data_IF_761366328651
#
_entry.id   IF_761366328651
#
_cell.length_a   1.000
_cell.length_b   1.000
_cell.length_c   1.000
_cell.angle_alpha   90.00
_cell.angle_beta   90.00
_cell.angle_gamma   90.00
#
_symmetry.space_group_name_H-M   'P 1'
#
loop_
_entity.id
_entity.type
_entity.pdbx_description
1 polymer ?
#
# COMPACT_ATOMS: atom_id res chain seq x y z
N UNK A 1 11.32 12.10 7.41
CA UNK A 1 11.18 12.11 8.68
C UNK A 1 10.36 12.11 9.43
N UNK A 2 9.99 11.44 10.76
CA UNK A 2 8.70 10.77 11.11
C UNK A 2 7.27 11.89 11.36
N UNK A 3 7.61 13.53 11.25
CA UNK A 3 6.41 14.02 12.02
C UNK A 3 6.57 14.61 9.97
N UNK A 4 7.05 15.08 9.17
CA UNK A 4 6.73 15.26 7.80
C UNK A 4 5.63 13.91 7.07
N UNK A 5 6.47 12.77 7.32
CA UNK A 5 5.61 11.33 6.84
C UNK A 5 4.13 11.40 7.31
N UNK A 6 3.80 11.58 8.41
CA UNK A 6 2.27 11.55 9.51
C UNK A 6 2.01 12.76 8.94
N UNK A 7 2.41 13.68 8.79
CA UNK A 7 1.58 15.18 8.43
C UNK A 7 1.21 14.88 6.76
N UNK A 8 2.02 14.20 5.90
CA UNK A 8 1.75 13.92 4.53
C UNK A 8 0.44 12.75 4.69
N UNK A 9 0.52 11.35 5.24
CA UNK A 9 0.04 10.74 5.50
C UNK A 9 -1.89 11.33 5.57
N UNK A 10 -1.47 11.81 7.22
CA UNK A 10 -2.97 12.74 7.23
C UNK A 10 -3.92 13.52 5.91
N UNK A 11 -2.89 14.20 5.32
CA UNK A 11 -3.28 15.03 4.05
C UNK A 11 -3.63 14.02 2.78
N UNK A 12 -2.90 13.28 2.60
CA UNK A 12 -3.58 11.91 1.43
C UNK A 12 -5.06 11.58 2.12
N UNK A 13 -5.25 10.83 3.38
CA UNK A 13 -6.18 10.32 3.61
C UNK A 13 -7.29 11.30 3.85
N UNK A 14 -7.23 12.71 4.19
CA UNK A 14 -8.07 13.88 4.52
C UNK A 14 -8.64 13.84 2.69
N UNK A 15 -7.59 14.18 1.84
CA UNK A 15 -7.73 14.30 0.41
C UNK A 15 -8.67 13.39 -0.37
N UNK A 16 -7.74 11.55 -0.04
CA UNK A 16 -9.11 10.83 -0.52
C UNK A 16 -10.21 10.77 -0.11
N UNK A 17 -10.25 10.55 1.59
CA UNK A 17 -11.93 10.95 1.88
C UNK A 17 -12.66 11.77 1.33
N UNK A 18 -12.12 12.90 0.62
CA UNK A 18 -12.45 13.79 0.35
C UNK A 18 -13.35 13.62 -1.93
N UNK A 19 -12.90 12.66 -2.00
CA UNK A 19 -12.82 12.39 -3.27
C UNK A 19 -12.14 13.26 -4.21
N UNK A 20 -10.66 13.89 -3.66
CA UNK A 20 -10.18 14.75 -4.49
C UNK A 20 -8.85 13.82 -5.02
N UNK A 21 -8.54 12.43 -5.73
CA UNK A 21 -7.69 11.77 -6.43
C UNK A 21 -6.84 12.85 -6.75
N UNK A 22 -7.38 14.15 -7.81
CA UNK A 22 -6.13 14.87 -8.59
C UNK A 22 -5.36 15.38 -7.65
N UNK A 23 -5.65 16.01 -6.61
CA UNK A 23 -4.55 16.47 -5.41
C UNK A 23 -3.80 15.59 -4.37
N UNK A 24 -4.64 14.38 -4.67
CA UNK A 24 -3.72 13.11 -3.77
C UNK A 24 -2.28 12.69 -4.69
N UNK A 25 -2.97 12.37 -6.19
CA UNK A 25 -1.78 11.92 -6.91
C UNK A 25 -0.81 12.85 -6.77
N UNK A 26 -1.15 14.48 -7.36
CA UNK A 26 -0.12 15.34 -7.51
C UNK A 26 0.53 15.13 -6.54
N UNK A 27 0.31 15.54 -5.15
CA UNK A 27 1.28 15.11 -4.00
C UNK A 27 2.40 14.10 -3.86
N UNK A 28 1.77 12.90 -4.69
CA UNK A 28 2.54 11.85 -4.65
C UNK A 28 4.06 11.93 -5.53
N UNK A 29 3.44 12.85 -6.59
CA UNK A 29 4.11 13.42 -8.07
C UNK A 29 5.21 14.21 -7.47
N UNK A 30 4.31 15.12 -6.67
CA UNK A 30 5.75 16.48 -6.30
C UNK A 30 6.73 15.80 -5.23
N UNK A 31 6.18 14.53 -4.44
CA UNK A 31 6.99 13.94 -3.57
C UNK A 31 8.09 13.23 -4.01
N UNK A 32 7.85 12.56 -5.37
CA UNK A 32 8.77 11.94 -6.45
C UNK A 32 9.45 13.01 -6.66
N UNK A 33 8.92 13.64 -7.76
CA UNK A 33 9.95 14.60 -8.06
C UNK A 33 10.79 15.70 -7.69
N UNK A 34 10.32 16.17 -6.57
CA UNK A 34 11.52 16.87 -5.65
C UNK A 34 12.70 15.75 -5.11
N UNK A 35 12.19 14.38 -4.74
CA UNK A 35 12.77 13.64 -4.19
C UNK A 35 14.19 13.42 -5.80
N UNK A 36 13.69 13.17 -6.77
CA UNK A 36 15.10 12.62 -7.98
C UNK A 36 15.35 14.19 -8.35
N UNK A 37 14.64 15.19 -7.98
CA UNK A 37 15.58 16.32 -8.57
C UNK A 37 16.92 16.39 -7.34
N UNK A 38 16.31 16.14 -6.22
CA UNK A 38 17.22 16.41 -5.20
C UNK A 38 18.49 15.73 -5.18
N UNK A 39 18.03 14.06 -5.51
CA UNK A 39 18.90 13.05 -5.47
C UNK A 39 20.24 13.82 -6.68
N UNK A 40 19.54 14.11 -7.95
CA UNK A 40 20.54 14.40 -8.83
C UNK A 40 21.42 15.58 -8.43
N UNK A 41 20.43 16.29 -7.74
CA UNK A 41 21.87 17.39 -7.11
C UNK A 41 22.60 17.36 -6.49
N UNK A 42 22.22 16.21 -5.25
CA UNK A 42 23.23 16.07 -3.75
C UNK A 42 23.91 14.49 -4.25
N UNK A 43 23.77 13.66 -5.23
CA UNK A 43 24.40 12.85 -5.50
C UNK A 43 25.33 12.48 -6.53
N UNK A 44 24.82 13.54 -7.60
CA UNK A 44 25.92 13.68 -8.76
C UNK A 44 26.37 14.75 -8.66
N UNK A 45 25.71 16.33 -7.98
CA UNK A 45 26.30 17.24 -8.60
C UNK A 45 26.79 17.61 -6.74
N UNK A 46 26.88 17.13 -5.91
CA UNK A 46 27.72 17.30 -4.78
C UNK A 46 28.63 16.07 -4.69
N UNK A 47 28.39 14.68 -5.08
CA UNK A 47 29.23 13.71 -4.82
C UNK A 47 28.91 12.57 -3.42
N UNK A 48 27.65 13.29 -2.31
CA UNK A 48 27.40 13.22 -1.15
C UNK A 48 26.84 11.74 -1.43
N UNK A 49 26.80 10.48 -2.50
CA UNK A 49 26.66 9.13 -1.64
C UNK A 49 25.20 9.07 -0.80
N UNK A 50 25.42 8.29 -0.04
CA UNK A 50 24.72 8.08 0.89
C UNK A 50 24.06 8.75 1.70
N UNK A 51 24.57 10.00 1.82
CA UNK A 51 24.39 11.09 2.69
C UNK A 51 23.30 12.63 1.88
N UNK A 52 23.82 12.26 0.44
CA UNK A 52 22.62 12.71 -0.66
C UNK A 52 21.18 12.33 -0.37
N UNK A 53 21.30 10.82 -0.75
CA UNK A 53 19.92 10.31 -0.90
C UNK A 53 19.34 10.43 0.56
N UNK A 54 19.74 10.45 1.81
CA UNK A 54 18.82 10.79 3.19
C UNK A 54 18.54 12.29 3.10
N UNK A 55 19.57 12.96 2.31
CA UNK A 55 18.41 14.49 2.52
C UNK A 55 17.88 15.01 1.31
N UNK A 56 18.19 14.30 0.39
CA UNK A 56 17.19 14.04 -0.43
C UNK A 56 15.57 13.78 -0.34
N UNK A 57 15.55 12.84 0.49
CA UNK A 57 14.83 11.99 0.80
C UNK A 57 13.72 12.92 1.92
N UNK A 58 14.59 13.54 2.81
CA UNK A 58 14.28 14.39 4.27
C UNK A 58 13.64 15.78 3.19
N UNK A 59 14.35 16.23 2.04
CA UNK A 59 13.72 17.46 1.56
C UNK A 59 12.18 17.18 0.59
N UNK A 60 11.95 16.04 0.09
CA UNK A 60 10.87 15.98 -0.28
C UNK A 60 9.97 15.47 0.53
N UNK A 61 9.93 14.62 1.42
CA UNK A 61 8.84 14.73 2.58
C UNK A 61 8.86 15.99 3.07
N UNK A 62 9.42 16.94 3.17
CA UNK A 62 8.92 18.53 3.92
C UNK A 62 8.39 18.94 3.23
N UNK A 63 8.99 19.27 1.76
CA UNK A 63 7.68 19.85 0.74
C UNK A 63 6.55 19.52 0.69
N UNK A 64 6.71 17.62 0.57
CA UNK A 64 4.89 17.41 0.46
C UNK A 64 4.28 17.89 1.52
N UNK A 65 4.75 17.39 3.01
CA UNK A 65 3.97 17.73 4.22
C UNK A 65 3.36 19.11 4.03
N UNK A 66 4.40 20.59 3.53
CA UNK A 66 4.07 21.36 3.23
C UNK A 66 2.72 21.37 2.24
N UNK A 67 3.17 21.46 1.58
CA UNK A 67 2.19 21.25 -0.08
C UNK A 67 1.08 20.43 0.62
N UNK A 68 1.26 19.37 1.62
CA UNK A 68 -0.22 18.58 1.51
C UNK A 68 -1.08 18.87 2.72
N UNK A 69 -0.21 19.62 3.90
CA UNK A 69 -0.94 20.72 4.84
C UNK A 69 -1.66 22.19 4.28
N UNK A 70 -1.00 22.55 3.55
CA UNK A 70 -1.54 23.69 2.86
C UNK A 70 -3.07 23.07 2.26
N UNK A 71 -3.27 22.04 1.44
CA UNK A 71 -4.18 21.93 0.85
C UNK A 71 -5.09 21.65 1.20
N UNK A 72 -4.71 21.05 2.82
CA UNK A 72 -6.06 20.31 4.14
C UNK A 72 -6.11 21.32 4.40
N UNK A 73 -5.63 22.25 5.09
CA UNK A 73 -6.19 23.80 5.86
C UNK A 73 -7.17 24.20 4.70
N UNK A 74 -6.69 24.70 3.44
CA UNK A 74 -7.47 25.52 2.68
C UNK A 74 -9.29 24.42 2.53
N UNK A 75 -8.96 23.23 2.26
CA UNK A 75 -10.09 22.17 1.89
C UNK A 75 -11.02 22.33 3.14
N UNK A 76 -10.58 22.21 4.44
CA UNK A 76 -11.13 21.93 5.60
C UNK A 76 -11.21 24.05 5.92
N UNK A 77 -11.20 24.79 5.28
CA UNK A 77 -11.97 26.48 5.77
C UNK A 77 -11.14 27.27 6.53
N UNK A 78 -9.61 26.38 7.42
CA UNK A 78 -9.07 26.97 8.37
C UNK A 78 -10.21 26.87 9.67
N UNK A 79 -11.54 26.53 10.26
CA UNK A 79 -11.77 26.47 11.14
C UNK A 79 -11.53 25.54 11.98
N UNK A 80 -10.15 25.55 12.15
CA UNK A 80 -9.60 25.14 13.49
C UNK A 80 -10.04 25.58 14.40
N UNK A 81 -11.04 26.53 14.94
CA UNK A 81 -11.68 26.80 15.88
C UNK A 81 -12.55 25.89 16.89
N UNK A 82 -13.03 25.53 16.33
CA UNK A 82 -14.22 24.32 16.99
C UNK A 82 -13.95 23.08 17.26
N UNK A 83 -12.78 22.92 17.45
CA UNK A 83 -12.38 21.51 17.73
C UNK A 83 -12.83 21.17 18.56
N UNK A 84 -14.21 20.54 19.07
CA UNK A 84 -14.45 20.22 20.36
C UNK A 84 -14.16 18.57 20.10
N UNK A 85 -13.19 17.90 20.37
CA UNK A 85 -12.91 16.58 20.81
C UNK A 85 -13.51 16.09 21.87
N UNK A 86 -14.71 15.31 21.06
CA UNK A 86 -15.83 14.18 21.99
C UNK A 86 -15.00 13.19 22.51
N UNK A 87 -15.24 13.11 23.96
CA UNK A 87 -14.02 11.76 24.26
C UNK A 87 -14.66 10.25 23.61
N UNK A 88 -16.09 10.26 23.46
CA UNK A 88 -16.64 9.04 22.93
C UNK A 88 -15.95 8.50 21.11
N UNK A 89 -16.03 10.00 20.36
CA UNK A 89 -15.20 9.62 19.06
C UNK A 89 -13.95 9.46 19.08
N UNK A 90 -13.31 9.74 19.78
CA UNK A 90 -11.75 9.92 20.26
C UNK A 90 -11.96 8.27 20.39
N UNK A 91 -12.58 7.64 21.16
CA UNK A 91 -12.61 6.05 21.47
C UNK A 91 -12.97 5.25 20.14
N UNK A 92 -13.66 5.32 19.64
CA UNK A 92 -14.16 4.81 18.55
C UNK A 92 -13.18 4.84 17.68
N UNK A 93 -12.76 6.39 17.69
CA UNK A 93 -11.18 6.27 16.21
C UNK A 93 -10.63 5.58 16.87
N UNK A 94 -10.09 5.81 17.84
CA UNK A 94 -8.93 4.27 18.70
C UNK A 94 -9.09 2.83 18.62
N UNK A 95 -10.64 2.92 18.48
CA UNK A 95 -10.96 1.71 18.26
C UNK A 95 -11.12 1.03 16.87
N UNK A 96 -11.11 1.29 15.97
CA UNK A 96 -10.99 1.50 14.75
C UNK A 96 -9.79 1.41 14.24
N UNK A 97 -8.53 1.99 14.86
CA UNK A 97 -7.25 1.85 14.28
C UNK A 97 -6.46 0.85 15.52
N UNK A 98 -7.02 0.63 16.19
CA UNK A 98 -6.30 -0.70 17.29
C UNK A 98 -6.39 -1.93 16.20
N UNK A 99 -7.89 -2.15 15.64
CA UNK A 99 -7.62 -3.11 14.79
C UNK A 99 -7.34 -3.06 13.76
N UNK A 100 -7.34 -1.98 12.57
CA UNK A 100 -6.05 -1.81 11.89
C UNK A 100 -4.91 -2.02 12.07
N UNK A 101 -4.07 -1.79 13.30
CA UNK A 101 -2.83 -1.72 13.84
C UNK A 101 -2.62 -3.50 14.14
N UNK A 102 -3.77 -3.78 14.65
CA UNK A 102 -3.53 -5.55 15.24
C UNK A 102 -3.47 -6.04 13.51
N UNK A 103 -3.98 -5.98 12.93
CA UNK A 103 -3.98 -6.67 11.25
C UNK A 103 -2.79 -6.32 10.82
N UNK A 104 -2.38 -5.30 10.79
CA UNK A 104 -0.88 -4.79 10.19
C UNK A 104 0.37 -5.56 11.44
N UNK A 105 0.36 -5.58 12.27
CA UNK A 105 1.17 -6.17 13.76
C UNK A 105 1.12 -8.04 12.88
N UNK A 106 -0.09 -8.30 12.54
CA UNK A 106 -0.09 -10.25 12.41
C UNK A 106 0.41 -10.08 11.31
N UNK A 107 0.02 -9.14 9.71
CA UNK A 107 1.19 -9.36 8.53
C UNK A 107 2.13 -8.85 8.84
N UNK A 108 2.72 -8.52 9.62
CA UNK A 108 3.93 -8.20 9.18
C UNK A 108 5.04 -9.10 10.09
N UNK A 109 4.25 -9.62 11.29
CA UNK A 109 4.60 -11.23 11.76
C UNK A 109 4.78 -12.37 10.95
N UNK A 110 3.99 -12.66 10.01
CA UNK A 110 3.51 -14.19 8.73
C UNK A 110 4.92 -13.56 7.92
N UNK A 111 5.05 -12.29 7.57
CA UNK A 111 6.00 -11.50 6.40
C UNK A 111 7.81 -11.78 7.15
N UNK A 112 7.82 -11.62 8.55
CA UNK A 112 9.17 -11.45 8.81
C UNK A 112 9.24 -13.88 9.20
N UNK A 113 8.24 -14.30 9.42
CA UNK A 113 7.94 -15.61 9.89
C UNK A 113 8.66 -16.52 8.69
N UNK A 114 7.88 -16.33 7.33
CA UNK A 114 8.12 -16.63 6.34
C UNK A 114 9.51 -16.22 5.70
N UNK A 115 10.28 -15.05 5.97
CA UNK A 115 11.53 -14.62 5.93
C UNK A 115 12.55 -15.33 6.59
N UNK A 116 12.21 -15.60 8.29
CA UNK A 116 13.08 -16.31 9.39
C UNK A 116 13.07 -17.84 8.68
N UNK A 117 11.51 -18.46 7.94
CA UNK A 117 12.35 -20.18 7.63
C UNK A 117 12.85 -20.21 6.86
N UNK A 118 12.85 -19.23 5.59
CA UNK A 118 13.64 -19.15 4.35
C UNK A 118 15.13 -18.91 4.84
N UNK A 119 15.49 -18.50 5.62
CA UNK A 119 16.94 -18.48 6.46
C UNK A 119 17.65 -19.77 7.09
N UNK A 120 16.73 -20.86 7.78
CA UNK A 120 17.43 -22.25 7.73
C UNK A 120 17.14 -22.96 6.23
N UNK A 121 16.94 -22.47 5.34
CA UNK A 121 17.59 -23.30 3.59
C UNK A 121 18.52 -22.47 3.37
N UNK A 122 19.00 -21.50 4.13
CA UNK A 122 20.30 -21.24 3.66
C UNK A 122 20.07 -19.39 2.74
N UNK A 123 21.20 -19.67 2.82
CA UNK A 123 21.41 -17.62 1.48
C UNK A 123 21.08 -17.53 0.41
N UNK A 124 21.20 -19.11 -0.16
CA UNK A 124 20.43 -18.81 -1.70
C UNK A 124 18.93 -18.56 -1.81
N UNK A 125 18.11 -19.45 -0.53
CA UNK A 125 16.83 -19.36 -0.53
C UNK A 125 16.15 -17.89 -0.34
N UNK A 126 17.12 -17.58 0.45
CA UNK A 126 17.12 -15.70 1.49
C UNK A 126 16.82 -14.87 0.18
N UNK A 127 17.82 -14.94 -0.82
CA UNK A 127 17.53 -14.43 -2.45
C UNK A 127 16.58 -14.61 -2.73
N UNK A 128 16.37 -15.90 -3.13
CA UNK A 128 15.10 -16.43 -4.23
C UNK A 128 13.87 -15.75 -3.40
N UNK A 129 13.76 -16.15 -1.77
CA UNK A 129 12.63 -15.47 -1.62
C UNK A 129 12.48 -13.43 -1.89
N UNK A 130 13.51 -13.09 -1.58
CA UNK A 130 13.50 -11.54 -1.82
C UNK A 130 13.22 -11.43 -3.62
N UNK A 131 13.68 -12.40 -4.09
CA UNK A 131 12.96 -12.14 -5.93
C UNK A 131 12.02 -12.19 -5.90
N UNK A 132 11.08 -13.00 -5.26
CA UNK A 132 9.46 -13.21 -5.13
C UNK A 132 8.87 -12.59 -4.61
N UNK A 133 9.44 -11.56 -3.75
CA UNK A 133 8.72 -10.56 -2.93
C UNK A 133 8.53 -10.32 -4.03
N UNK A 134 9.75 -9.41 -4.70
CA UNK A 134 9.63 -8.36 -5.86
C UNK A 134 8.19 -8.54 -6.47
N UNK A 135 7.89 -9.78 -7.24
CA UNK A 135 6.22 -10.10 -7.88
C UNK A 135 5.38 -9.73 -6.79
N UNK A 136 5.32 -9.63 -5.40
CA UNK A 136 3.99 -9.52 -4.70
C UNK A 136 3.85 -8.01 -4.38
N UNK A 137 5.07 -7.49 -4.50
CA UNK A 137 4.86 -5.79 -4.59
C UNK A 137 4.37 -5.21 -5.78
N UNK A 138 5.03 -5.96 -6.82
CA UNK A 138 4.14 -5.02 -8.72
C UNK A 138 2.82 -5.87 -8.24
N UNK A 139 2.06 -6.89 -7.71
CA UNK A 139 0.96 -6.87 -7.66
C UNK A 139 0.06 -6.07 -6.75
N UNK A 140 0.85 -5.64 -5.67
CA UNK A 140 0.36 -4.85 -4.87
C UNK A 140 -0.09 -3.56 -5.36
N UNK A 141 1.38 -2.78 -6.45
CA UNK A 141 1.21 -1.71 -6.88
C UNK A 141 0.13 -1.14 -7.72
N UNK A 142 -0.99 -2.51 -8.51
CA UNK A 142 -1.86 -1.92 -9.23
C UNK A 142 -3.40 -2.55 -8.70
N UNK A 143 -3.23 -3.64 -7.23
CA UNK A 143 -4.74 -3.70 -6.68
C UNK A 143 -4.68 -2.82 -5.53
N UNK A 144 -3.46 -2.26 -4.95
CA UNK A 144 -3.93 -1.04 -3.71
C UNK A 144 -4.23 -0.37 -4.32
N UNK A 145 -4.33 0.52 -5.15
CA UNK A 145 -4.90 1.31 -6.67
C UNK A 145 -6.78 0.47 -6.23
N UNK A 146 -7.08 -0.12 -6.60
CA UNK A 146 -8.19 -0.59 -6.60
C UNK A 146 -8.97 -0.88 -5.03
N UNK A 147 -8.18 -0.80 -4.02
CA UNK A 147 -8.77 -1.01 -3.11
C UNK A 147 -8.79 0.51 -2.37
N UNK A 148 -8.36 1.02 -2.93
CA UNK A 148 -8.31 2.77 -2.40
C UNK A 148 -9.52 2.84 -2.90
N UNK A 149 -9.54 2.59 -4.47
CA UNK A 149 -10.72 3.22 -5.41
C UNK A 149 -12.12 2.62 -4.53
N UNK A 150 -12.05 1.23 -4.32
CA UNK A 150 -13.41 1.08 -3.92
C UNK A 150 -13.98 1.49 -2.20
N UNK A 151 -12.69 1.46 -1.46
CA UNK A 151 -12.29 1.94 0.01
C UNK A 151 -13.37 3.96 -0.20
N UNK A 152 -12.92 4.33 -1.02
CA UNK A 152 -13.24 6.05 -1.02
C UNK A 152 -14.72 5.94 -1.90
N UNK A 153 -15.10 5.15 -2.75
CA UNK A 153 -16.28 4.92 -3.18
C UNK A 153 -17.60 4.32 -2.41
N UNK A 154 -17.42 3.17 -1.84
CA UNK A 154 -17.93 2.44 -0.98
C UNK A 154 -18.41 3.47 -0.05
N UNK A 155 -17.17 4.13 0.53
CA UNK A 155 -17.23 4.63 2.19
C UNK A 155 -18.43 5.80 1.81
N UNK A 156 -17.88 6.64 0.96
CA UNK A 156 -18.79 8.09 0.30
C UNK A 156 -20.02 7.73 0.34
N UNK A 157 -20.50 6.19 -0.41
CA UNK A 157 -22.37 5.58 -0.53
C UNK A 157 -22.49 5.27 0.86
N UNK A 158 -22.17 4.33 1.81
CA UNK A 158 -22.56 4.09 3.41
C UNK A 158 -22.73 5.61 3.30
N UNK A 159 -21.74 5.86 3.73
CA UNK A 159 -21.97 8.00 4.15
C UNK A 159 -23.35 8.60 3.94
N UNK A 160 -23.56 8.62 3.05
CA UNK A 160 -24.89 9.15 2.07
C UNK A 160 -26.09 8.13 2.45
N UNK A 161 -25.74 6.82 2.97
CA UNK A 161 -26.83 5.80 3.56
C UNK A 161 -27.69 5.28 2.03
N UNK A 162 -26.54 5.37 1.18
CA UNK A 162 -27.00 4.91 -0.40
C UNK A 162 -26.51 3.54 -0.65
N UNK A 163 -27.21 2.30 0.02
CA UNK A 163 -26.86 0.90 -0.31
C UNK A 163 -26.82 0.74 -1.29
N UNK A 164 -27.70 1.30 -2.36
CA UNK A 164 -27.41 0.55 -3.48
C UNK A 164 -26.38 1.16 -4.18
N UNK A 165 -25.75 1.89 -4.22
CA UNK A 165 -24.26 1.90 -4.63
C UNK A 165 -23.49 1.49 -4.19
N UNK A 166 -23.48 1.30 -2.94
CA UNK A 166 -22.15 0.70 -2.15
C UNK A 166 -22.30 -0.68 -2.87
N UNK A 167 -23.51 -1.50 -3.27
CA UNK A 167 -23.21 -2.78 -4.28
C UNK A 167 -22.60 -2.51 -5.25
N UNK A 168 -23.17 -1.31 -6.11
CA UNK A 168 -22.86 -1.26 -7.53
C UNK A 168 -21.07 -0.75 -7.14
N UNK A 169 -21.09 -0.11 -6.14
CA UNK A 169 -19.66 0.23 -6.66
C UNK A 169 -18.71 -0.98 -6.19
N UNK A 170 -18.85 -2.09 -4.90
CA UNK A 170 -18.71 -3.23 -5.03
C UNK A 170 -17.84 -4.40 -6.14
N UNK A 171 -19.58 -4.22 -6.67
CA UNK A 171 -19.04 -5.16 -7.80
C UNK A 171 -18.42 -4.64 -8.85
N UNK A 172 -18.54 -3.30 -9.03
CA UNK A 172 -17.27 -2.93 -10.23
C UNK A 172 -16.16 -3.08 -9.79
N UNK A 173 -15.97 -2.57 -8.62
CA UNK A 173 -14.20 -2.44 -8.54
C UNK A 173 -14.04 -3.93 -8.22
N UNK A 174 -14.59 -4.78 -7.70
CA UNK A 174 -14.23 -6.51 -7.89
C UNK A 174 -14.08 -7.00 -9.07
N UNK A 175 -15.19 -6.27 -10.62
CA UNK A 175 -14.66 -6.69 -11.85
C UNK A 175 -13.27 -6.21 -12.36
N UNK A 176 -13.12 -5.24 -12.06
CA UNK A 176 -11.72 -4.65 -12.34
C UNK A 176 -10.59 -5.34 -11.71
N UNK A 177 -10.92 -5.84 -10.08
CA UNK A 177 -9.78 -5.95 -9.50
C UNK A 177 -9.17 -7.62 -10.45
N UNK A 178 -10.76 -8.29 -10.46
CA UNK A 178 -10.32 -9.80 -11.25
C UNK A 178 -9.31 -9.40 -12.42
N UNK A 179 -10.45 -8.60 -13.74
CA UNK A 179 -9.16 -7.68 -14.71
C UNK A 179 -7.79 -7.91 -14.36
N UNK A 180 -7.82 -6.87 -13.32
CA UNK A 180 -6.08 -6.62 -13.21
C UNK A 180 -5.33 -7.98 -12.73
N UNK A 181 -6.10 -8.82 -12.07
CA UNK A 181 -5.36 -10.24 -11.23
C UNK A 181 -5.41 -10.92 -12.80
N UNK A 182 -6.29 -10.71 -13.52
CA UNK A 182 -5.92 -11.96 -14.84
C UNK A 182 -4.45 -10.89 -16.06
N UNK A 183 -4.70 -9.98 -15.78
CA UNK A 183 -3.69 -9.41 -16.83
C UNK A 183 -2.17 -9.43 -16.02
N UNK A 184 -2.17 -9.88 -15.00
CA UNK A 184 -1.12 -9.84 -14.19
C UNK A 184 -0.57 -11.36 -14.23
N UNK A 185 -1.55 -12.51 -13.88
CA UNK A 185 -1.28 -13.69 -14.46
C UNK A 185 -0.53 -13.87 -15.63
N UNK A 186 -1.23 -13.78 -16.57
CA UNK A 186 -0.90 -13.43 -18.57
C UNK A 186 0.82 -12.85 -17.99
N UNK A 187 0.95 -11.98 -17.46
CA UNK A 187 2.17 -10.97 -17.81
C UNK A 187 3.26 -11.78 -17.22
N UNK A 188 3.14 -12.23 -15.87
CA UNK A 188 3.73 -13.14 -14.96
C UNK A 188 4.18 -14.79 -16.00
N UNK A 189 3.29 -15.22 -16.52
CA UNK A 189 3.25 -16.04 -17.03
C UNK A 189 3.87 -16.29 -18.38
N UNK A 190 3.99 -14.96 -19.48
CA UNK A 190 4.72 -15.18 -20.61
C UNK A 190 6.07 -14.02 -20.22
N UNK A 191 5.79 -13.57 -18.95
CA UNK A 191 7.36 -12.23 -18.92
C UNK A 191 8.11 -12.85 -17.61
N UNK A 192 7.54 -13.56 -17.01
CA UNK A 192 8.36 -14.02 -15.45
C UNK A 192 9.96 -14.26 -15.39
N UNK A 193 10.43 -15.21 -16.23
CA UNK A 193 11.26 -15.82 -16.27
C UNK A 193 12.28 -14.27 -17.08
N UNK A 194 11.66 -13.27 -17.27
CA UNK A 194 11.97 -12.00 -17.94
C UNK A 194 12.65 -11.07 -16.80
N UNK A 195 11.43 -11.50 -15.94
CA UNK A 195 11.66 -10.19 -15.05
C UNK A 195 12.20 -10.69 -14.01
N UNK A 196 12.33 -12.24 -13.47
CA UNK A 196 13.58 -12.78 -12.30
C UNK A 196 14.93 -12.66 -13.09
N UNK A 197 15.11 -12.26 -14.66
CA UNK A 197 16.44 -11.89 -14.98
C UNK A 197 16.74 -10.52 -15.02
N UNK A 198 15.92 -9.33 -14.68
CA UNK A 198 15.99 -8.27 -14.57
C UNK A 198 16.05 -8.08 -13.22
N UNK A 199 15.94 -8.56 -12.37
CA UNK A 199 16.08 -8.43 -10.48
C UNK A 199 17.28 -9.00 -10.10
N UNK A 200 17.62 -10.06 -11.07
CA UNK A 200 19.21 -10.53 -10.67
C UNK A 200 19.97 -11.02 -11.75
N UNK A 201 21.32 -11.54 -11.90
CA UNK A 201 21.87 -11.83 -13.09
C UNK A 201 22.33 -13.49 -12.20
N UNK A 202 22.67 -13.89 -11.03
CA UNK A 202 22.81 -14.33 -10.24
C UNK A 202 22.35 -16.14 -11.24
N UNK A 203 22.97 -17.07 -11.37
CA UNK A 203 22.22 -18.32 -12.38
C UNK A 203 21.75 -19.33 -11.15
N UNK A 204 22.47 -19.32 -10.40
CA UNK A 204 21.65 -20.50 -8.62
C UNK A 204 20.09 -19.55 -9.09
N UNK A 205 20.04 -18.41 -8.47
CA UNK A 205 19.01 -17.86 -7.91
C UNK A 205 17.77 -17.95 -9.23
N UNK A 206 18.53 -17.50 -9.94
CA UNK A 206 17.27 -17.33 -11.29
C UNK A 206 16.58 -18.81 -11.48
N UNK A 207 17.57 -20.14 -11.24
CA UNK A 207 16.85 -21.47 -11.43
C UNK A 207 15.84 -21.87 -10.68
N UNK A 208 16.83 -21.22 -9.36
CA UNK A 208 15.37 -22.13 -8.24
C UNK A 208 14.28 -20.82 -8.03
N UNK A 209 14.43 -19.81 -8.40
CA UNK A 209 13.09 -18.92 -8.67
C UNK A 209 12.02 -18.91 -9.74
N UNK A 210 12.92 -19.57 -10.86
CA UNK A 210 12.22 -20.37 -12.05
C UNK A 210 11.17 -21.27 -11.28
N UNK A 211 11.66 -22.23 -10.40
CA UNK A 211 10.54 -23.25 -9.83
C UNK A 211 9.32 -22.98 -9.38
N UNK A 212 9.49 -22.13 -8.57
CA UNK A 212 8.62 -21.46 -8.24
C UNK A 212 7.77 -20.81 -8.95
N UNK A 213 8.00 -19.69 -9.94
CA UNK A 213 7.51 -19.16 -11.03
C UNK A 213 5.83 -20.20 -11.02
N UNK A 214 5.42 -20.94 -11.28
CA UNK A 214 3.97 -21.56 -11.34
C UNK A 214 3.40 -20.90 -10.09
N UNK A 215 3.65 -20.94 -9.45
CA UNK A 215 3.08 -20.10 -7.68
C UNK A 215 2.79 -18.95 -7.60
N UNK A 216 3.65 -18.04 -8.46
CA UNK A 216 3.75 -17.09 -8.24
C UNK A 216 2.40 -16.48 -9.67
N UNK A 217 2.87 -16.96 -10.96
CA UNK A 217 1.57 -16.76 -11.76
C UNK A 217 -0.06 -17.28 -11.30
N UNK A 218 0.04 -17.84 -10.75
CA UNK A 218 -1.62 -18.11 -9.86
C UNK A 218 -1.73 -16.68 -8.29
N UNK A 219 -0.43 -16.75 -7.78
CA UNK A 219 -0.97 -15.87 -6.85
C UNK A 219 -1.76 -14.27 -6.81
N UNK A 220 -1.59 -13.83 -8.45
CA UNK A 220 -2.62 -12.38 -8.44
C UNK A 220 -4.09 -13.00 -8.01
N UNK A 221 -4.62 -14.38 -8.56
CA UNK A 221 -5.98 -14.85 -9.10
C UNK A 221 -6.35 -14.91 -7.44
N UNK A 222 -5.44 -15.37 -6.25
CA UNK A 222 -5.75 -15.34 -5.48
C UNK A 222 -5.91 -14.43 -4.47
N UNK A 223 -4.44 -13.28 -4.43
CA UNK A 223 -4.10 -12.09 -3.84
C UNK A 223 -5.32 -11.16 -4.33
N UNK A 224 -5.85 -11.02 -5.30
CA UNK A 224 -6.68 -9.76 -5.90
C UNK A 224 -8.26 -10.13 -4.73
N UNK A 225 -9.04 -10.92 -3.85
CA UNK A 225 -9.71 -11.02 -3.09
C UNK A 225 -9.55 -10.20 -2.27
N UNK A 226 -7.92 -10.67 -1.17
CA UNK A 226 -7.75 -10.07 0.11
C UNK A 226 -7.52 -8.65 0.00
N UNK A 227 -6.51 -8.12 -1.34
CA UNK A 227 -6.40 -6.37 -1.73
C UNK A 227 -7.95 -5.73 -1.60
N UNK A 228 -9.40 -6.64 -2.51
CA UNK A 228 -10.50 -5.77 -2.75
C UNK A 228 -11.08 -5.82 -1.70
N UNK A 229 -10.97 -7.08 -0.48
CA UNK A 229 -11.97 -6.90 0.93
C UNK A 229 -11.35 -5.88 1.53
N UNK A 230 -9.70 -5.83 1.81
CA UNK A 230 -9.19 -4.94 2.42
C UNK A 230 -9.66 -3.53 2.50
N UNK A 231 -10.01 -2.59 1.36
CA UNK A 231 -10.51 -1.94 0.74
C UNK A 231 -12.31 -1.51 1.04
N UNK A 232 -12.64 -2.78 0.83
CA UNK A 232 -14.09 -3.10 1.45
C UNK A 232 -14.17 -2.86 2.69
N UNK A 233 -13.11 -3.24 3.91
CA UNK A 233 -13.60 -3.34 4.95
C UNK A 233 -13.21 -1.88 5.44
N UNK A 234 -12.30 -1.21 5.31
CA UNK A 234 -11.96 0.17 5.59
C UNK A 234 -12.94 0.95 4.79
N UNK A 235 -13.76 0.79 3.73
CA UNK A 235 -14.33 1.75 3.52
C UNK A 235 -15.66 1.74 3.86
N UNK A 236 -16.05 0.33 4.50
CA UNK A 236 -17.47 0.48 5.39
C UNK A 236 -17.05 0.20 6.88
N UNK A 237 -16.19 0.75 7.00
CA UNK A 237 -15.78 0.80 8.68
C UNK A 237 -15.71 -0.59 9.40
N UNK A 238 -15.64 -1.28 8.58
CA UNK A 238 -15.67 -2.63 9.03
C UNK A 238 -14.27 -3.72 9.91
N UNK A 239 -13.66 -2.69 10.58
CA UNK A 239 -12.40 -2.88 11.20
C UNK A 239 -11.74 -4.13 11.92
N UNK A 240 -13.28 -4.54 12.50
CA UNK A 240 -13.40 -5.86 13.68
C UNK A 240 -13.45 -6.91 12.50
N UNK A 241 -14.27 -7.01 11.72
CA UNK A 241 -13.92 -7.87 10.49
C UNK A 241 -12.38 -8.18 9.54
N UNK A 242 -12.29 -7.58 9.72
CA UNK A 242 -10.59 -7.05 8.74
C UNK A 242 -9.57 -8.00 9.72
N UNK A 243 -9.79 -7.57 11.31
CA UNK A 243 -8.78 -8.12 12.03
C UNK A 243 -9.11 -9.25 12.36
N UNK A 244 -10.26 -9.98 12.44
CA UNK A 244 -10.38 -11.24 12.86
C UNK A 244 -10.47 -12.08 11.71
N UNK A 245 -10.51 -11.69 10.68
CA UNK A 245 -9.99 -12.54 9.26
C UNK A 245 -8.98 -12.91 9.47
N UNK A 246 -7.99 -11.69 9.38
CA UNK A 246 -6.13 -11.69 9.34
C UNK A 246 -5.82 -12.55 10.19
N UNK A 247 -6.08 -12.67 11.46
CA UNK A 247 -6.05 -13.33 12.41
C UNK A 247 -6.25 -15.15 12.45
N UNK A 248 -7.14 -14.99 11.76
CA UNK A 248 -8.20 -16.48 11.54
C UNK A 248 -6.50 -17.48 10.76
N UNK A 249 -6.52 -15.99 9.63
CA UNK A 249 -5.98 -16.58 8.32
C UNK A 249 -4.77 -16.65 8.60
N UNK A 250 -3.93 -15.71 9.41
CA UNK A 250 -2.40 -16.60 9.85
C UNK A 250 -2.21 -17.60 11.10
N UNK A 251 -3.16 -18.09 11.61
CA UNK A 251 -3.84 -19.40 12.81
C UNK A 251 -4.07 -20.23 11.64
N UNK A 252 -4.96 -20.63 10.80
CA UNK A 252 -4.81 -21.35 9.55
C UNK A 252 -3.61 -21.88 8.99
N UNK A 253 -2.65 -20.67 8.46
CA UNK A 253 -2.12 -20.54 7.37
C UNK A 253 -0.28 -21.31 8.06
N UNK A 254 -0.01 -20.23 9.33
CA UNK A 254 0.91 -20.87 10.24
C UNK A 254 0.48 -22.31 11.09
#
# INVERSE_FOLDING_TARGET
SAPASLITLVALGVLLGRQNSRKAMLLVIITNAVNVVMDVILILGFGLNVKGAAWASLSAEWVTAIVGFYWTARALGWHLRHWQLKFQQLRQFLGVNGNIFIRSLVLQLCMATMTGYATRYGSTMVAVNAVLMQFLMLISLGLDGIAYAVEALAGAAKGQKRYDKVRYWCKITLLWSSLFAVVYTLVFALAGSAIIRLITDIPEIIRVAEDYLPWIIVLPLLAHWSYWFDGVFIGLSLSRGMRNTMILSAVIGF
#
